data_IF_293319739027
#
_entry.id   IF_293319739027
#
_cell.length_a   1.000
_cell.length_b   1.000
_cell.length_c   1.000
_cell.angle_alpha   90.00
_cell.angle_beta   90.00
_cell.angle_gamma   90.00
#
_symmetry.space_group_name_H-M   'P 1'
#
loop_
_entity.id
_entity.type
_entity.pdbx_description
1 polymer ?
#
# COMPACT_ATOMS: atom_id res chain seq x y z
N UNK A 1 5.41 12.74 -15.06
CA UNK A 1 4.72 12.18 -14.19
C UNK A 1 6.54 11.18 -13.89
N UNK A 2 6.25 10.95 -12.49
CA UNK A 2 7.24 10.40 -12.39
C UNK A 2 7.71 9.72 -11.02
N UNK A 3 8.26 7.97 -10.36
CA UNK A 3 7.95 8.15 -9.41
C UNK A 3 9.44 7.39 -8.83
N UNK A 4 9.30 7.26 -7.58
CA UNK A 4 10.60 6.42 -6.91
C UNK A 4 10.62 5.67 -5.90
N UNK A 5 10.80 4.45 -5.88
CA UNK A 5 10.75 3.61 -5.32
C UNK A 5 11.90 2.15 -4.10
N UNK A 6 11.28 1.85 -2.82
CA UNK A 6 12.66 1.40 -2.58
C UNK A 6 11.83 0.12 -1.67
N UNK A 7 12.66 -1.21 -1.98
CA UNK A 7 11.79 -2.22 -1.29
C UNK A 7 13.24 -3.36 -0.69
N UNK A 8 12.71 -3.62 0.37
CA UNK A 8 14.00 -4.39 1.53
C UNK A 8 13.51 -5.43 2.00
N UNK A 9 13.91 -6.30 1.91
CA UNK A 9 13.41 -7.63 2.12
C UNK A 9 14.55 -8.47 3.25
N UNK A 10 14.41 -8.80 4.88
CA UNK A 10 15.25 -9.00 5.59
C UNK A 10 14.41 -10.89 6.63
N UNK A 11 14.81 -11.56 5.74
CA UNK A 11 13.59 -13.12 6.65
C UNK A 11 12.62 -12.89 6.43
N UNK A 12 12.00 -12.59 7.68
CA UNK A 12 10.27 -12.50 7.95
C UNK A 12 10.19 -10.86 7.59
N UNK A 13 11.29 -10.01 7.96
CA UNK A 13 10.30 -8.51 7.82
C UNK A 13 11.07 -7.93 6.20
N UNK A 14 9.85 -7.06 5.87
CA UNK A 14 10.18 -6.42 4.38
C UNK A 14 8.91 -4.91 4.90
N UNK A 15 9.73 -3.98 4.25
CA UNK A 15 9.53 -2.69 3.64
C UNK A 15 9.48 -2.37 2.44
N UNK A 16 8.58 -1.86 2.09
CA UNK A 16 8.61 -1.17 0.38
C UNK A 16 7.77 0.20 0.95
N UNK A 17 8.58 1.36 0.00
CA UNK A 17 8.39 2.83 0.11
C UNK A 17 8.41 2.83 -1.55
N UNK A 18 6.92 4.20 -1.76
CA UNK A 18 7.49 4.83 -3.16
C UNK A 18 6.88 6.26 -2.81
N UNK A 19 7.57 7.15 -3.85
CA UNK A 19 7.06 8.39 -3.74
C UNK A 19 6.23 9.01 -5.35
N UNK A 20 5.72 9.60 -5.33
CA UNK A 20 5.58 9.78 -7.20
C UNK A 20 5.25 11.49 -6.53
N UNK A 21 5.71 12.36 -7.64
CA UNK A 21 5.17 13.33 -8.52
C UNK A 21 4.62 13.40 -9.87
N UNK A 22 3.65 14.61 -9.82
CA UNK A 22 2.94 15.10 -11.28
C UNK A 22 2.94 15.85 -11.72
N UNK A 23 2.90 16.80 -12.80
CA UNK A 23 2.77 17.86 -13.17
C UNK A 23 1.55 17.98 -13.73
N UNK A 24 0.72 18.68 -13.29
CA UNK A 24 -0.80 19.27 -13.82
C UNK A 24 -0.35 20.36 -14.49
N UNK A 25 -1.12 20.20 -16.19
CA UNK A 25 -1.45 21.75 -16.77
C UNK A 25 -2.64 21.88 -16.77
N UNK A 26 -3.00 23.28 -16.65
CA UNK A 26 -4.53 23.66 -16.97
C UNK A 26 -4.70 23.67 -18.22
N UNK A 27 -6.33 23.65 -18.20
CA UNK A 27 -6.55 23.65 -19.83
C UNK A 27 -6.53 25.12 -20.18
N UNK A 28 -6.88 25.57 -21.56
CA UNK A 28 -6.82 26.95 -22.11
C UNK A 28 -7.55 27.86 -21.70
N UNK A 29 -8.74 27.42 -20.88
CA UNK A 29 -9.96 28.09 -19.91
C UNK A 29 -9.95 27.90 -18.96
N UNK A 30 -8.60 27.42 -18.37
CA UNK A 30 -8.75 27.49 -16.79
C UNK A 30 -8.93 28.73 -15.99
N UNK A 31 -9.42 29.54 -14.75
CA UNK A 31 -9.05 29.92 -13.87
C UNK A 31 -8.46 30.09 -12.97
N UNK A 32 -7.25 29.27 -13.30
CA UNK A 32 -5.49 28.99 -12.59
C UNK A 32 -4.95 29.94 -13.37
N UNK A 33 -3.79 30.19 -12.44
CA UNK A 33 -2.85 31.29 -13.02
C UNK A 33 -2.03 30.74 -13.38
N UNK A 34 -1.08 29.67 -13.23
CA UNK A 34 -0.02 29.07 -13.39
C UNK A 34 -0.28 28.18 -14.64
N UNK A 35 0.90 28.10 -15.81
CA UNK A 35 0.99 26.58 -16.56
C UNK A 35 1.02 25.50 -16.65
N UNK A 36 1.72 25.35 -15.05
CA UNK A 36 1.86 24.08 -14.15
C UNK A 36 2.27 24.01 -12.93
N UNK A 37 1.21 22.81 -12.38
CA UNK A 37 0.84 22.43 -10.85
C UNK A 37 1.84 21.27 -10.56
N UNK A 38 2.40 21.78 -9.21
CA UNK A 38 3.11 20.31 -8.59
C UNK A 38 2.25 19.11 -7.81
N UNK A 39 1.80 18.09 -8.07
CA UNK A 39 1.46 17.37 -7.19
C UNK A 39 2.64 16.19 -6.60
N UNK A 40 2.39 15.52 -5.76
CA UNK A 40 2.84 14.40 -5.01
C UNK A 40 2.13 13.61 -3.75
N UNK A 41 3.02 12.53 -3.96
CA UNK A 41 2.17 11.32 -3.45
C UNK A 41 3.13 10.63 -2.44
N UNK A 42 2.83 9.87 -1.61
CA UNK A 42 3.79 9.08 -1.17
C UNK A 42 3.04 7.78 -0.16
N UNK A 43 3.80 6.77 -0.07
CA UNK A 43 3.41 5.41 0.90
C UNK A 43 4.90 4.56 1.41
N UNK A 44 4.78 4.72 2.57
CA UNK A 44 5.54 3.61 3.63
C UNK A 44 4.83 2.23 4.01
N UNK A 45 5.20 1.02 3.68
CA UNK A 45 4.32 -0.37 4.14
C UNK A 45 5.83 -1.14 5.07
N UNK A 46 5.57 -2.03 5.94
CA UNK A 46 6.19 -2.23 6.82
C UNK A 46 5.48 -3.57 7.07
N UNK A 47 5.67 -4.96 6.94
CA UNK A 47 5.11 -6.00 7.11
C UNK A 47 6.28 -7.40 7.61
N UNK A 48 5.92 -7.66 8.51
CA UNK A 48 6.11 -8.84 9.08
C UNK A 48 5.60 -10.44 9.31
N UNK A 49 6.35 -11.34 8.92
CA UNK A 49 5.49 -13.06 9.08
C UNK A 49 5.64 -13.15 10.59
N UNK A 50 5.06 -13.80 11.17
CA UNK A 50 5.00 -13.73 12.37
C UNK A 50 5.31 -15.21 12.54
N UNK A 51 4.72 -16.29 11.38
CA UNK A 51 5.04 -17.48 10.92
C UNK A 51 6.43 -18.00 10.41
N UNK A 52 7.36 -16.83 10.52
CA UNK A 52 8.31 -16.97 9.99
C UNK A 52 9.00 -16.82 8.20
N UNK A 53 7.83 -17.40 7.21
CA UNK A 53 7.95 -16.92 5.80
C UNK A 53 8.70 -16.28 5.48
N UNK A 54 9.23 -15.69 4.65
CA UNK A 54 9.62 -14.26 4.09
C UNK A 54 8.86 -14.00 2.36
N UNK A 55 9.14 -12.85 2.07
CA UNK A 55 8.26 -12.58 0.36
C UNK A 55 9.22 -12.82 -0.40
N UNK A 56 8.77 -13.70 -1.30
CA UNK A 56 9.16 -13.64 -2.57
C UNK A 56 9.42 -12.66 -3.52
N UNK A 57 10.16 -12.22 -3.97
CA UNK A 57 10.83 -11.23 -5.19
C UNK A 57 11.18 -11.94 -5.98
N UNK A 58 10.01 -11.73 -7.09
CA UNK A 58 10.36 -11.50 -8.44
C UNK A 58 10.88 -10.77 -9.22
N UNK A 59 12.20 -10.75 -9.47
CA UNK A 59 12.83 -9.93 -10.71
C UNK A 59 12.65 -9.42 -11.83
N UNK A 60 11.78 -10.53 -12.12
CA UNK A 60 11.29 -10.96 -13.54
C UNK A 60 9.84 -9.89 -13.55
N UNK A 61 9.18 -9.69 -12.80
CA UNK A 61 7.50 -9.10 -12.31
C UNK A 61 7.77 -8.26 -12.24
N UNK A 62 8.87 -7.80 -11.34
CA UNK A 62 9.61 -6.76 -10.77
C UNK A 62 8.25 -6.17 -8.89
N UNK A 63 8.23 -7.66 -9.03
CA UNK A 63 6.71 -7.80 -8.00
C UNK A 63 7.34 -8.76 -7.07
N UNK A 64 6.38 -8.98 -5.54
CA UNK A 64 6.44 -9.95 -4.68
C UNK A 64 5.44 -10.67 -5.26
N UNK A 65 6.19 -11.95 -5.04
CA UNK A 65 5.40 -13.54 -6.15
C UNK A 65 4.22 -13.98 -4.56
N UNK A 66 3.98 -15.36 -5.28
CA UNK A 66 3.47 -15.81 -4.08
C UNK A 66 4.13 -15.87 -3.08
N UNK A 67 3.21 -16.32 -1.69
CA UNK A 67 4.17 -16.74 -0.43
C UNK A 67 3.98 -17.87 0.13
N UNK A 68 4.60 -18.88 0.27
CA UNK A 68 4.42 -20.14 0.48
C UNK A 68 4.47 -20.88 2.00
N UNK A 69 3.69 -20.99 2.35
CA UNK A 69 3.38 -21.43 4.01
C UNK A 69 4.52 -22.77 4.21
N UNK A 70 5.05 -22.02 5.32
CA UNK A 70 6.30 -23.41 5.79
C UNK A 70 5.19 -24.30 6.07
N UNK A 71 3.66 -24.51 7.16
CA UNK A 71 2.94 -25.32 7.12
C UNK A 71 1.46 -24.76 6.24
N UNK A 72 0.74 -25.28 5.64
CA UNK A 72 -0.22 -24.95 5.00
C UNK A 72 -1.60 -25.25 6.60
N UNK A 73 -2.46 -24.53 6.26
CA UNK A 73 -3.74 -25.05 7.18
C UNK A 73 -4.16 -26.25 6.59
N UNK A 74 -4.33 -26.84 7.97
CA UNK A 74 -4.89 -28.16 8.32
C UNK A 74 -4.29 -29.31 8.52
N UNK A 75 -3.38 -30.49 8.33
CA UNK A 75 -2.96 -31.64 9.49
C UNK A 75 -1.72 -31.12 10.00
N UNK A 76 -2.23 -30.24 11.05
CA UNK A 76 -1.39 -29.60 11.98
C UNK A 76 -0.40 -27.93 11.97
N UNK A 77 -0.71 -27.95 10.40
CA UNK A 77 -0.58 -26.46 10.13
C UNK A 77 -1.71 -25.05 10.25
N UNK A 78 -1.39 -24.18 10.64
CA UNK A 78 -2.24 -22.87 10.63
C UNK A 78 -1.96 -21.75 9.29
N UNK A 79 -0.91 -22.69 8.37
CA UNK A 79 -0.67 -21.33 7.32
C UNK A 79 0.11 -20.57 8.17
N UNK A 80 -0.01 -19.32 6.93
CA UNK A 80 1.04 -18.27 7.13
C UNK A 80 0.61 -17.09 7.70
N UNK A 81 0.91 -16.42 8.68
CA UNK A 81 0.44 -14.90 9.10
C UNK A 81 1.26 -14.17 9.05
N UNK A 82 1.12 -12.95 8.49
CA UNK A 82 1.32 -11.60 8.02
C UNK A 82 0.63 -10.53 8.46
N UNK A 83 1.45 -9.50 9.41
CA UNK A 83 1.44 -8.51 9.89
C UNK A 83 1.76 -7.73 8.77
N UNK A 84 0.93 -6.55 8.39
CA UNK A 84 1.13 -5.12 7.70
C UNK A 84 0.79 -3.45 8.39
N UNK A 85 1.84 -2.51 8.11
CA UNK A 85 1.20 -1.64 8.55
C UNK A 85 1.92 -0.95 7.65
N UNK A 86 0.68 0.34 6.67
CA UNK A 86 1.10 1.00 5.91
C UNK A 86 0.31 2.63 5.81
N UNK A 87 1.25 3.41 6.11
CA UNK A 87 1.01 4.89 5.78
C UNK A 87 1.28 5.90 4.64
N UNK A 88 0.33 6.39 4.29
CA UNK A 88 -0.22 7.15 3.09
C UNK A 88 -0.09 8.20 2.82
N UNK A 89 0.31 9.34 2.30
CA UNK A 89 -0.15 10.49 1.95
C UNK A 89 0.00 11.12 0.95
N UNK A 90 -0.82 11.92 0.44
CA UNK A 90 -0.68 12.47 -0.46
C UNK A 90 -1.00 14.77 -0.22
N UNK A 91 -0.46 15.48 -1.15
CA UNK A 91 -0.50 16.69 -1.13
C UNK A 91 -0.74 17.56 -2.37
N UNK A 92 -1.63 17.58 -2.60
CA UNK A 92 -2.62 18.41 -4.36
C UNK A 92 -2.80 19.75 -4.23
N UNK A 93 -2.23 20.14 -3.23
CA UNK A 93 -2.39 21.51 -3.45
C UNK A 93 -0.73 22.64 -3.72
N UNK A 94 -1.22 23.29 -4.73
CA UNK A 94 -0.20 23.97 -5.25
C UNK A 94 -0.67 25.91 -5.31
N UNK A 95 0.00 26.71 -5.14
CA UNK A 95 -0.76 27.90 -5.13
C UNK A 95 -2.06 28.10 -5.18
N UNK A 96 -2.65 28.07 -6.32
CA UNK A 96 -4.45 28.58 -6.21
C UNK A 96 -4.96 27.79 -6.44
N UNK A 97 -4.18 26.40 -6.78
CA UNK A 97 -4.94 25.06 -7.02
C UNK A 97 -5.38 24.50 -5.93
N UNK A 98 -6.06 24.24 -5.16
CA UNK A 98 -6.46 23.61 -3.76
C UNK A 98 -7.09 21.76 -4.31
N UNK A 99 -6.39 21.51 -4.63
CA UNK A 99 -7.21 20.13 -4.76
C UNK A 99 -7.25 18.89 -3.74
N UNK A 100 -6.82 19.08 -2.64
CA UNK A 100 -6.71 19.01 -1.40
C UNK A 100 -5.16 17.87 -1.16
N UNK A 101 -5.71 17.63 0.32
CA UNK A 101 -4.39 16.83 1.58
C UNK A 101 -5.34 15.83 2.18
N UNK A 102 -4.79 14.47 2.24
CA UNK A 102 -5.38 13.06 2.37
C UNK A 102 -4.26 12.71 2.67
N UNK A 103 -3.97 11.74 4.22
CA UNK A 103 -3.26 11.13 4.86
C UNK A 103 -3.98 9.49 5.29
N UNK A 104 -3.65 8.75 4.90
CA UNK A 104 -4.50 7.40 5.45
C UNK A 104 -3.41 6.37 6.03
N UNK A 105 -3.60 5.63 7.59
CA UNK A 105 -3.19 4.50 7.91
C UNK A 105 -3.36 3.40 8.02
N UNK A 106 -3.01 2.09 7.39
CA UNK A 106 -3.69 0.95 6.76
C UNK A 106 -2.77 -0.34 8.25
N UNK A 107 -3.91 -0.56 9.06
CA UNK A 107 -3.24 -1.81 9.84
C UNK A 107 -4.05 -2.92 9.25
N UNK A 108 -2.93 -3.48 8.49
CA UNK A 108 -3.29 -5.23 8.33
C UNK A 108 -2.94 -6.72 8.26
N UNK A 109 -3.93 -7.38 8.62
CA UNK A 109 -3.32 -9.08 8.93
C UNK A 109 -3.81 -9.45 7.65
N UNK A 110 -2.41 -10.76 7.26
CA UNK A 110 -2.84 -11.22 5.85
C UNK A 110 -2.67 -12.70 6.55
N UNK A 111 -3.51 -13.74 6.33
CA UNK A 111 -3.58 -15.28 6.45
C UNK A 111 -3.69 -16.34 5.25
N UNK A 112 -2.38 -16.65 4.86
CA UNK A 112 -2.43 -17.23 3.81
C UNK A 112 -2.42 -18.73 3.94
N UNK A 113 -3.42 -19.29 3.91
CA UNK A 113 -3.98 -20.74 4.25
C UNK A 113 -3.25 -21.80 3.42
N UNK A 114 -2.54 -21.76 2.17
CA UNK A 114 -2.16 -22.21 1.34
C UNK A 114 -1.48 -21.49 0.32
N UNK A 115 -0.40 -22.12 -0.86
CA UNK A 115 -0.33 -20.99 -1.76
C UNK A 115 -0.98 -20.63 -2.59
N UNK A 116 -2.45 -21.19 -2.97
CA UNK A 116 -3.67 -20.77 -3.33
C UNK A 116 -4.74 -19.86 -2.84
N UNK A 117 -4.41 -20.09 -1.51
CA UNK A 117 -5.89 -19.27 -0.94
C UNK A 117 -5.42 -18.10 0.42
N UNK A 118 -5.55 -16.86 0.33
CA UNK A 118 -5.02 -16.11 1.44
C UNK A 118 -6.61 -14.95 1.87
N UNK A 119 -6.51 -15.08 3.02
CA UNK A 119 -7.72 -14.01 3.79
C UNK A 119 -6.77 -12.62 3.78
N UNK A 120 -7.42 -11.63 3.72
CA UNK A 120 -7.38 -10.15 3.97
C UNK A 120 -8.10 -9.13 5.14
N UNK A 121 -7.87 -8.80 5.93
CA UNK A 121 -8.41 -7.70 6.86
C UNK A 121 -7.19 -6.42 6.97
N UNK A 122 -8.03 -5.88 7.34
CA UNK A 122 -7.61 -4.10 7.04
C UNK A 122 -8.37 -3.20 7.65
N UNK A 123 -7.92 -2.60 8.86
CA UNK A 123 -8.24 -1.24 9.57
C UNK A 123 -7.41 0.12 8.71
N UNK A 124 -8.19 0.34 8.04
CA UNK A 124 -7.88 1.85 7.86
C UNK A 124 -8.58 2.85 8.25
N UNK A 125 -7.80 4.14 8.97
CA UNK A 125 -7.94 5.71 9.18
C UNK A 125 -7.34 6.63 8.37
N UNK A 126 -8.42 7.43 7.65
CA UNK A 126 -8.12 8.21 6.75
C UNK A 126 -8.22 9.98 7.02
N UNK A 127 -7.46 10.54 7.39
CA UNK A 127 -8.27 11.58 7.21
C UNK A 127 -7.77 12.93 6.13
N UNK A 128 -8.73 13.48 6.05
CA UNK A 128 -9.10 14.19 4.92
C UNK A 128 -8.54 15.81 5.26
N UNK A 129 -7.89 16.57 5.17
CA UNK A 129 -7.73 17.72 5.46
C UNK A 129 -9.00 18.75 4.98
N UNK A 130 -9.86 19.48 6.14
CA UNK A 130 -10.91 20.69 5.52
C UNK A 130 -12.28 19.34 5.58
N UNK A 131 -12.31 18.31 5.50
CA UNK A 131 -13.00 17.59 5.19
C UNK A 131 -13.29 16.35 6.38
N UNK A 132 -12.55 16.16 6.87
CA UNK A 132 -12.75 14.84 8.04
C UNK A 132 -12.38 13.80 8.11
N UNK A 133 -12.68 12.55 9.27
CA UNK A 133 -12.03 11.43 9.40
C UNK A 133 -12.66 10.47 8.99
N UNK A 134 -12.35 9.27 8.43
CA UNK A 134 -13.01 8.05 8.54
C UNK A 134 -12.24 6.57 9.14
N UNK A 135 -13.30 6.09 9.26
CA UNK A 135 -12.68 4.29 10.35
C UNK A 135 -12.99 3.39 9.03
N UNK A 136 -12.53 2.64 8.27
CA UNK A 136 -12.88 1.91 7.42
C UNK A 136 -12.59 0.22 7.62
N UNK A 137 -13.16 -0.60 7.46
CA UNK A 137 -13.24 -1.98 7.95
C UNK A 137 -13.44 -2.99 6.56
N UNK A 138 -12.17 -3.49 6.18
CA UNK A 138 -11.84 -4.17 4.80
C UNK A 138 -11.47 -5.40 5.31
N UNK A 139 -12.38 -6.23 4.24
CA UNK A 139 -12.03 -7.50 4.43
C UNK A 139 -12.13 -8.37 2.75
N UNK A 140 -10.71 -9.02 2.66
CA UNK A 140 -10.73 -9.90 0.84
C UNK A 140 -10.16 -11.02 1.33
N UNK A 141 -11.17 -12.19 0.22
CA UNK A 141 -11.04 -13.19 0.27
C UNK A 141 -10.44 -13.27 -1.24
N UNK A 142 -9.04 -14.27 -1.06
CA UNK A 142 -8.57 -14.28 -2.70
C UNK A 142 -7.95 -15.70 -2.89
N UNK A 143 -8.27 -16.64 -4.00
CA UNK A 143 -8.20 -17.59 -4.60
C UNK A 143 -7.63 -17.19 -6.16
N UNK A 144 -6.05 -17.68 -6.05
CA UNK A 144 -5.05 -18.24 -7.21
C UNK A 144 -5.62 -19.85 -7.93
N UNK A 145 -5.71 -19.74 -9.06
CA UNK A 145 -5.67 -20.93 -10.14
C UNK A 145 -4.75 -21.13 -11.11
#
# INVERSE_FOLDING_TARGET
QGNAGLLFVLGSFAFQTEYTFAIAHPSAISVLDRGRYYLDAFYGTISWFITGEHKNFSRKKTAFDRVDPKKNLGKGGVGAFELSLRYSSIDFNDYDLQAGVMSDITAGLNWYLNPAVRYTLNYIYADVKDLGRSHIFQMRFQVAF
#
